data_IF_542455806967
#
_entry.id   IF_542455806967
#
_cell.length_a   1.000
_cell.length_b   1.000
_cell.length_c   1.000
_cell.angle_alpha   90.00
_cell.angle_beta   90.00
_cell.angle_gamma   90.00
#
_symmetry.space_group_name_H-M   'P 1'
#
loop_
_entity.id
_entity.type
_entity.pdbx_description
1 polymer ?
#
# COMPACT_ATOMS: atom_id res chain seq x y z
N UNK A 1 12.34 22.24 19.84
CA UNK A 1 13.17 21.22 19.58
C UNK A 1 14.12 21.65 18.41
N UNK A 2 15.09 21.25 18.83
CA UNK A 2 16.79 21.69 18.29
C UNK A 2 16.95 20.63 16.90
N UNK A 3 16.42 21.02 15.88
CA UNK A 3 17.11 19.78 14.28
C UNK A 3 18.21 20.50 13.96
N UNK A 4 19.15 19.57 13.84
CA UNK A 4 20.33 19.79 13.08
C UNK A 4 20.62 20.16 12.02
N UNK A 5 19.71 19.05 11.12
CA UNK A 5 19.98 18.86 9.90
C UNK A 5 18.82 18.43 9.03
N UNK A 6 17.84 18.55 8.13
CA UNK A 6 16.97 18.50 7.17
C UNK A 6 17.42 17.84 5.62
N UNK A 7 17.14 16.57 6.04
CA UNK A 7 17.99 16.20 4.49
C UNK A 7 17.17 15.45 3.50
N UNK A 8 16.76 16.01 2.46
CA UNK A 8 15.84 15.39 1.45
C UNK A 8 16.82 14.44 0.14
N UNK A 9 16.23 13.14 0.33
CA UNK A 9 16.80 12.64 -0.75
C UNK A 9 16.23 11.49 -1.75
N UNK A 10 16.30 12.18 -2.60
CA UNK A 10 15.73 11.73 -4.01
C UNK A 10 15.54 10.45 -4.18
N UNK A 11 14.70 9.70 -5.07
CA UNK A 11 15.24 8.07 -5.33
C UNK A 11 13.79 7.88 -6.39
N UNK A 12 14.69 6.81 -7.15
CA UNK A 12 13.81 6.11 -7.93
C UNK A 12 13.88 4.94 -8.20
N UNK A 13 12.89 4.06 -7.66
CA UNK A 13 12.69 2.65 -7.81
C UNK A 13 12.05 1.91 -9.09
N UNK A 14 12.91 1.10 -9.49
CA UNK A 14 11.79 -0.25 -11.07
C UNK A 14 10.92 -0.75 -9.99
N UNK A 15 10.16 -0.85 -10.48
CA UNK A 15 9.11 -2.03 -9.90
C UNK A 15 9.67 -3.14 -10.32
N UNK A 16 9.65 -4.29 -9.68
CA UNK A 16 10.02 -5.60 -10.14
C UNK A 16 8.85 -6.28 -11.03
N UNK A 17 7.96 -5.80 -11.39
CA UNK A 17 6.58 -6.05 -12.22
C UNK A 17 6.11 -4.65 -12.58
N UNK A 18 5.59 -4.23 -13.36
CA UNK A 18 4.50 -3.46 -13.99
C UNK A 18 3.35 -3.21 -13.19
N UNK A 19 2.83 -1.77 -12.76
CA UNK A 19 1.68 -2.24 -11.86
C UNK A 19 0.39 -1.39 -12.61
N UNK A 20 -0.38 -1.99 -13.28
CA UNK A 20 -1.74 -1.46 -13.98
C UNK A 20 -2.68 -0.99 -12.97
N UNK A 21 -2.53 0.49 -13.06
CA UNK A 21 -3.72 1.47 -12.08
C UNK A 21 -4.68 1.53 -12.85
N UNK A 22 -5.69 1.94 -12.63
CA UNK A 22 -7.09 2.57 -13.13
C UNK A 22 -6.67 3.80 -14.29
N UNK A 23 -5.45 4.30 -13.88
CA UNK A 23 -5.08 5.14 -14.74
C UNK A 23 -3.83 5.63 -15.60
N UNK A 24 -3.21 3.97 -15.52
CA UNK A 24 -1.91 4.04 -16.32
C UNK A 24 -1.38 2.88 -16.02
N UNK A 25 0.02 2.78 -16.59
CA UNK A 25 0.87 1.61 -16.38
C UNK A 25 1.81 2.49 -15.50
N UNK A 26 2.36 1.72 -14.05
CA UNK A 26 3.51 2.38 -13.30
C UNK A 26 4.47 1.34 -13.53
N UNK A 27 5.68 1.77 -13.30
CA UNK A 27 6.75 0.63 -14.04
C UNK A 27 7.70 1.62 -12.99
N UNK A 28 8.10 2.37 -12.13
CA UNK A 28 8.58 3.03 -11.39
C UNK A 28 7.65 3.58 -10.24
N UNK A 29 8.71 3.76 -8.87
CA UNK A 29 8.55 4.61 -7.73
C UNK A 29 9.32 5.71 -7.99
N UNK A 30 8.50 7.08 -7.75
CA UNK A 30 9.56 7.62 -8.05
C UNK A 30 9.09 8.66 -6.61
N UNK A 31 10.19 9.30 -5.94
CA UNK A 31 9.61 9.46 -4.29
C UNK A 31 11.53 10.65 -3.72
N UNK A 32 10.82 11.46 -2.43
CA UNK A 32 12.10 11.83 -1.79
C UNK A 32 11.45 11.39 -0.71
N UNK A 33 13.10 10.71 -0.14
CA UNK A 33 12.78 10.45 1.42
C UNK A 33 13.10 12.04 2.31
N UNK A 34 12.54 12.07 3.58
CA UNK A 34 13.44 13.06 4.22
C UNK A 34 13.89 12.51 5.66
N UNK A 35 14.97 13.22 6.09
CA UNK A 35 15.79 12.80 6.99
C UNK A 35 15.91 13.85 7.95
N UNK A 36 14.91 13.75 8.77
CA UNK A 36 15.45 14.92 10.08
C UNK A 36 16.28 14.32 11.19
N UNK A 37 17.07 15.31 11.70
CA UNK A 37 18.13 15.00 12.63
C UNK A 37 18.55 16.25 14.09
N UNK A 38 18.02 15.66 14.47
CA UNK A 38 18.00 16.17 15.94
C UNK A 38 19.35 16.36 16.62
N UNK A 39 20.13 17.66 17.16
CA UNK A 39 21.30 17.10 18.09
C UNK A 39 21.67 16.28 19.08
N UNK A 40 20.30 16.05 20.00
CA UNK A 40 20.65 14.46 20.93
C UNK A 40 20.62 12.97 19.87
N UNK A 41 21.04 13.03 18.55
CA UNK A 41 21.46 12.02 17.48
C UNK A 41 20.26 11.47 17.06
N UNK A 42 18.76 11.76 17.30
CA UNK A 42 17.61 10.98 16.93
C UNK A 42 17.38 11.29 15.58
N UNK A 43 16.79 10.20 14.46
CA UNK A 43 16.59 10.52 13.32
C UNK A 43 15.56 10.16 13.04
N UNK A 44 14.33 11.00 12.36
CA UNK A 44 13.34 10.70 11.81
C UNK A 44 12.89 10.62 10.32
N UNK A 45 12.30 9.82 9.89
CA UNK A 45 11.74 10.04 8.45
C UNK A 45 10.77 9.92 8.42
N UNK A 46 10.13 10.64 6.55
CA UNK A 46 9.14 11.35 6.20
C UNK A 46 9.47 10.53 4.60
N UNK A 47 8.37 9.90 4.01
CA UNK A 47 8.46 9.57 2.44
C UNK A 47 7.76 10.24 1.44
N UNK A 48 7.89 11.39 0.64
CA UNK A 48 6.86 12.07 -0.26
C UNK A 48 7.06 10.96 -1.54
N UNK A 49 5.79 10.71 -1.62
CA UNK A 49 6.20 9.47 -3.15
C UNK A 49 4.56 9.88 -3.74
N UNK A 50 4.30 10.80 -4.03
CA UNK A 50 3.27 11.68 -5.12
C UNK A 50 2.57 10.55 -5.98
N UNK A 51 1.42 10.34 -5.98
CA UNK A 51 1.10 9.74 -7.46
C UNK A 51 -0.47 10.75 -7.85
N UNK A 52 0.34 11.67 -8.90
CA UNK A 52 -0.11 12.71 -9.61
C UNK A 52 -1.84 12.37 -9.91
N UNK A 53 -1.38 11.18 -10.67
CA UNK A 53 -2.42 10.81 -11.36
C UNK A 53 -4.34 9.82 -10.34
N UNK A 54 -3.98 10.17 -8.81
CA UNK A 54 -4.61 9.64 -7.62
C UNK A 54 -5.48 11.46 -7.46
N UNK A 55 -4.67 12.69 -7.77
CA UNK A 55 -4.68 13.95 -7.06
C UNK A 55 -3.96 14.35 -6.44
N UNK A 56 -2.85 13.63 -5.70
CA UNK A 56 -1.75 13.96 -4.45
C UNK A 56 -1.22 15.10 -5.24
N UNK A 57 -0.81 15.98 -5.10
CA UNK A 57 0.02 17.04 -5.35
C UNK A 57 1.35 16.92 -4.76
N UNK A 58 2.59 16.97 -5.53
CA UNK A 58 3.92 17.07 -4.52
C UNK A 58 3.91 17.90 -3.15
N UNK A 59 3.12 18.65 -3.35
CA UNK A 59 3.67 19.89 -2.30
C UNK A 59 2.33 19.38 -0.98
N UNK A 60 1.89 18.82 -1.40
CA UNK A 60 0.87 17.81 0.03
C UNK A 60 1.63 16.72 0.63
N UNK A 61 2.51 16.10 -0.44
CA UNK A 61 3.17 14.78 -0.01
C UNK A 61 4.60 15.02 0.84
N UNK A 62 5.17 16.31 -0.16
CA UNK A 62 5.80 16.74 1.04
C UNK A 62 5.90 17.11 2.90
N UNK A 63 4.72 17.87 2.60
CA UNK A 63 4.25 18.62 3.71
C UNK A 63 3.56 16.81 4.78
N UNK A 64 3.31 15.98 3.92
CA UNK A 64 2.96 14.65 5.14
C UNK A 64 4.21 13.98 5.33
N UNK A 65 5.58 13.86 4.58
CA UNK A 65 6.32 13.62 5.05
C UNK A 65 7.04 14.45 6.10
N UNK A 66 6.92 15.77 6.02
CA UNK A 66 7.97 16.17 7.40
C UNK A 66 7.01 15.98 8.25
N UNK A 67 5.45 15.52 8.80
CA UNK A 67 4.49 15.50 9.55
C UNK A 67 5.10 13.90 10.05
N UNK A 68 5.27 12.82 9.11
CA UNK A 68 5.83 11.84 9.43
C UNK A 68 6.79 11.65 10.04
N UNK A 69 8.04 12.48 9.58
CA UNK A 69 9.50 12.28 10.34
C UNK A 69 8.94 13.35 11.30
N UNK A 70 8.57 14.03 11.60
CA UNK A 70 8.44 14.72 13.06
C UNK A 70 7.77 13.50 14.35
N UNK A 71 6.76 12.98 13.69
CA UNK A 71 5.77 11.87 14.35
C UNK A 71 6.63 11.27 14.95
N UNK A 72 7.31 10.62 13.87
CA UNK A 72 8.83 9.43 14.07
C UNK A 72 9.63 9.66 15.51
N UNK A 73 9.89 11.21 15.19
CA UNK A 73 10.91 11.70 16.31
C UNK A 73 10.11 11.67 17.86
N UNK A 74 9.09 12.09 17.30
CA UNK A 74 8.24 12.29 18.95
C UNK A 74 7.96 10.76 19.53
N UNK A 75 7.33 9.65 18.46
CA UNK A 75 7.49 8.52 19.41
C UNK A 75 9.12 8.06 19.53
N UNK A 76 10.02 7.47 18.74
CA UNK A 76 11.32 7.82 19.48
C UNK A 76 11.77 8.53 20.91
N UNK A 77 11.71 9.49 21.30
CA UNK A 77 11.51 10.30 22.28
C UNK A 77 10.92 9.87 23.54
N UNK A 78 9.35 9.64 23.07
CA UNK A 78 8.63 8.84 24.18
C UNK A 78 9.52 7.22 24.72
N UNK A 79 9.45 6.98 23.46
CA UNK A 79 10.39 5.72 23.93
C UNK A 79 9.63 4.33 23.03
N UNK A 80 8.40 5.05 21.90
CA UNK A 80 7.66 3.81 21.81
C UNK A 80 7.72 3.99 20.53
N UNK A 81 6.86 2.82 19.81
CA UNK A 81 6.89 2.95 18.65
C UNK A 81 5.79 3.89 17.88
N UNK A 82 6.19 3.99 16.39
CA UNK A 82 4.58 5.18 16.15
C UNK A 82 3.58 4.85 16.15
N UNK A 83 3.57 3.61 15.97
CA UNK A 83 2.28 2.67 16.05
C UNK A 83 1.84 3.25 17.11
N UNK A 84 2.51 2.69 18.49
CA UNK A 84 1.66 3.02 19.80
C UNK A 84 1.42 4.40 19.74
N UNK A 85 2.52 5.03 19.46
CA UNK A 85 2.42 6.56 19.53
C UNK A 85 1.58 7.72 18.68
N UNK A 86 1.11 7.27 17.90
CA UNK A 86 -0.27 6.97 17.37
C UNK A 86 -1.93 7.13 17.91
N UNK A 87 -1.45 5.39 18.10
CA UNK A 87 -2.84 4.64 18.38
C UNK A 87 -3.44 5.44 20.38
N UNK A 88 -2.11 5.55 21.16
CA UNK A 88 -2.13 5.83 22.30
C UNK A 88 -2.13 4.72 23.43
N UNK A 89 -2.34 3.29 22.69
CA UNK A 89 -2.17 2.13 23.08
C UNK A 89 -0.85 1.24 22.97
N UNK A 90 -0.93 -0.36 22.98
CA UNK A 90 -0.02 -0.62 22.93
C UNK A 90 -0.80 -1.57 21.32
N UNK A 91 0.38 -1.02 20.65
CA UNK A 91 -0.16 -1.93 19.26
C UNK A 91 -0.21 -3.18 18.99
N UNK A 92 -0.97 -3.49 17.64
CA UNK A 92 -1.26 -5.08 17.71
C UNK A 92 -0.14 -5.77 16.97
N UNK A 93 0.34 -6.67 17.69
CA UNK A 93 1.62 -6.97 16.76
C UNK A 93 1.37 -7.79 15.37
N UNK A 94 0.51 -8.05 14.84
CA UNK A 94 0.35 -8.21 13.67
C UNK A 94 -0.96 -7.64 13.09
N UNK A 95 -1.12 -7.64 11.51
CA UNK A 95 -2.28 -6.54 10.88
C UNK A 95 -2.65 -7.91 9.84
N UNK A 96 -3.65 -8.54 9.96
CA UNK A 96 -4.13 -9.42 8.12
C UNK A 96 -3.64 -8.34 7.02
N UNK A 97 -3.22 -9.19 6.16
CA UNK A 97 -3.00 -8.35 4.82
C UNK A 97 -3.55 -9.72 3.33
N UNK A 98 -3.74 -9.21 2.96
CA UNK A 98 -4.16 -9.80 1.26
C UNK A 98 -3.31 -9.98 0.26
N UNK A 99 -3.88 -11.15 -0.11
CA UNK A 99 -2.66 -11.13 -1.54
C UNK A 99 -3.46 -10.07 -3.09
N UNK A 100 -2.62 -9.64 -3.78
CA UNK A 100 -2.82 -9.02 -4.82
C UNK A 100 -3.09 -9.35 -6.30
N UNK A 101 -3.91 -10.08 -6.64
CA UNK A 101 -3.49 -10.71 -8.02
C UNK A 101 -4.11 -9.88 -9.43
N UNK A 102 -4.26 -8.67 -9.30
CA UNK A 102 -4.88 -7.65 -10.43
C UNK A 102 -5.47 -7.87 -11.52
N UNK A 103 -6.10 -7.96 -12.75
CA UNK A 103 -7.72 -8.08 -12.82
C UNK A 103 -8.22 -9.68 -12.57
N UNK A 104 -9.34 -9.92 -12.77
CA UNK A 104 -10.12 -10.71 -12.56
C UNK A 104 -9.63 -11.97 -13.53
N UNK A 105 -9.60 -11.38 -15.47
CA UNK A 105 -9.64 -12.33 -16.45
C UNK A 105 -8.73 -12.69 -16.28
N UNK A 106 -7.55 -11.94 -15.82
CA UNK A 106 -5.69 -12.18 -15.72
C UNK A 106 -5.28 -13.57 -14.82
N UNK A 107 -6.32 -13.82 -13.98
CA UNK A 107 -6.13 -14.57 -12.63
C UNK A 107 -6.11 -15.51 -12.77
N UNK A 108 -4.96 -16.63 -12.59
CA UNK A 108 -4.70 -17.83 -13.23
C UNK A 108 -4.94 -18.83 -11.93
N UNK A 109 -5.24 -20.06 -11.91
CA UNK A 109 -4.94 -20.90 -10.43
C UNK A 109 -3.74 -21.14 -10.02
N UNK A 110 -2.97 -21.39 -10.97
CA UNK A 110 -1.27 -20.86 -10.16
C UNK A 110 -1.35 -19.79 -9.46
N UNK A 111 -1.89 -18.98 -9.77
CA UNK A 111 -1.60 -17.38 -9.25
C UNK A 111 -2.37 -17.43 -7.98
N UNK A 112 -3.40 -18.24 -7.39
CA UNK A 112 -3.96 -18.21 -6.84
C UNK A 112 -3.45 -19.36 -5.95
N UNK A 113 -3.35 -20.90 -6.10
CA UNK A 113 -2.22 -21.80 -5.73
C UNK A 113 -0.89 -20.94 -4.73
N UNK A 114 -0.42 -20.33 -5.91
CA UNK A 114 0.89 -19.01 -5.13
C UNK A 114 0.81 -18.69 -3.69
N UNK A 115 -1.00 -17.66 -4.00
CA UNK A 115 -1.34 -17.08 -2.52
C UNK A 115 -1.81 -17.78 -1.50
N UNK A 116 -2.28 -19.11 -2.39
CA UNK A 116 -2.69 -19.62 -1.10
C UNK A 116 -1.60 -20.65 -0.02
N UNK A 117 -0.41 -20.62 -0.68
CA UNK A 117 0.76 -21.80 -0.54
C UNK A 117 1.77 -20.51 0.51
N UNK A 118 1.48 -19.11 0.11
CA UNK A 118 1.85 -17.91 0.98
C UNK A 118 1.42 -17.61 2.09
N UNK A 119 -0.51 -18.58 2.66
CA UNK A 119 -1.09 -18.57 3.26
C UNK A 119 -2.08 -17.19 3.84
N UNK A 120 -2.15 -16.48 2.35
CA UNK A 120 -3.41 -15.65 2.23
C UNK A 120 -4.55 -16.32 2.48
N UNK A 121 -5.68 -15.97 3.43
CA UNK A 121 -6.22 -16.18 3.40
C UNK A 121 -7.94 -15.16 2.18
N UNK A 122 -7.04 -14.25 2.26
CA UNK A 122 -8.10 -12.88 1.69
C UNK A 122 -7.38 -12.97 0.18
N UNK A 123 -7.95 -13.69 -1.28
CA UNK A 123 -6.98 -12.83 -2.20
C UNK A 123 -8.00 -11.86 -3.24
N UNK A 124 -7.30 -10.36 -3.12
CA UNK A 124 -7.69 -9.26 -4.15
C UNK A 124 -7.47 -9.27 -5.36
N UNK A 125 -9.23 -9.05 -5.94
CA UNK A 125 -9.08 -9.22 -7.37
C UNK A 125 -9.69 -7.73 -7.70
N UNK A 126 -9.11 -7.17 -8.96
CA UNK A 126 -10.19 -6.25 -9.86
C UNK A 126 -10.91 -6.92 -10.46
N UNK A 127 -11.96 -6.12 -10.25
CA UNK A 127 -13.48 -6.16 -11.20
C UNK A 127 -13.62 -4.61 -11.48
N UNK A 128 -14.72 -4.67 -12.30
CA UNK A 128 -15.90 -3.55 -13.09
C UNK A 128 -14.83 -3.21 -14.09
N UNK A 129 -13.70 -3.74 -14.72
CA UNK A 129 -13.36 -3.86 -16.39
C UNK A 129 -13.89 -3.96 -17.24
N UNK A 130 -14.38 -5.52 -16.95
CA UNK A 130 -15.83 -5.95 -17.76
C UNK A 130 -17.05 -6.56 -17.78
N UNK A 131 -17.80 -6.78 -18.88
CA UNK A 131 -18.77 -6.64 -18.07
C UNK A 131 -19.84 -7.71 -17.33
N UNK A 132 -20.31 -7.22 -16.23
CA UNK A 132 -20.50 -7.67 -14.75
C UNK A 132 -20.63 -9.18 -14.93
N UNK A 133 -21.54 -9.49 -15.97
CA UNK A 133 -22.33 -10.64 -16.27
C UNK A 133 -21.13 -12.16 -16.08
N UNK A 134 -20.47 -11.26 -17.17
CA UNK A 134 -18.92 -12.05 -17.32
C UNK A 134 -17.89 -12.23 -16.11
N UNK A 135 -17.88 -11.40 -15.79
CA UNK A 135 -17.03 -10.98 -14.29
C UNK A 135 -18.09 -12.01 -13.20
N UNK A 136 -19.37 -12.27 -12.97
CA UNK A 136 -19.62 -12.70 -12.34
C UNK A 136 -19.86 -14.27 -12.57
N UNK A 137 -19.38 -14.24 -13.72
CA UNK A 137 -19.65 -16.15 -13.83
C UNK A 137 -18.52 -16.90 -13.74
N UNK A 138 -17.19 -16.02 -14.07
CA UNK A 138 -15.66 -15.93 -13.48
C UNK A 138 -15.26 -16.60 -12.53
N UNK A 139 -16.19 -14.93 -11.54
CA UNK A 139 -15.67 -15.27 -10.21
C UNK A 139 -16.65 -16.40 -9.49
N UNK A 140 -17.85 -16.70 -10.02
CA UNK A 140 -18.12 -18.18 -10.12
C UNK A 140 -17.55 -19.59 -10.20
N UNK A 141 -16.77 -19.13 -11.21
CA UNK A 141 -15.99 -20.17 -11.47
C UNK A 141 -15.05 -20.56 -10.82
N UNK A 142 -14.18 -19.23 -10.65
CA UNK A 142 -13.04 -19.57 -9.78
C UNK A 142 -13.31 -20.17 -8.26
N UNK A 143 -14.53 -19.30 -7.44
CA UNK A 143 -14.59 -19.29 -6.49
C UNK A 143 -15.12 -20.88 -6.01
N UNK A 144 -15.83 -22.18 -6.68
CA UNK A 144 -15.65 -23.43 -6.96
C UNK A 144 -14.65 -24.21 -7.07
N UNK A 145 -13.33 -23.48 -7.51
CA UNK A 145 -11.74 -24.29 -7.24
C UNK A 145 -11.34 -23.40 -5.90
N UNK A 146 -11.81 -22.72 -5.10
CA UNK A 146 -10.47 -22.32 -4.34
C UNK A 146 -10.97 -23.15 -2.96
N UNK A 147 -9.62 -23.55 -2.30
CA UNK A 147 -10.02 -24.29 -1.00
C UNK A 147 -10.77 -23.29 -0.04
N UNK A 148 -11.63 -24.13 1.19
CA UNK A 148 -12.24 -23.60 2.25
C UNK A 148 -11.38 -22.71 2.87
N UNK A 149 -11.96 -21.29 3.13
CA UNK A 149 -11.37 -20.65 4.34
C UNK A 149 -11.03 -19.34 3.33
N UNK A 150 -10.34 -19.47 1.95
CA UNK A 150 -10.30 -18.39 1.42
C UNK A 150 -11.28 -17.46 0.48
N UNK A 151 -11.44 -16.03 1.01
CA UNK A 151 -12.01 -15.06 0.44
C UNK A 151 -11.66 -14.11 -0.67
N UNK A 152 -12.48 -13.64 -1.43
CA UNK A 152 -12.73 -12.85 -2.40
C UNK A 152 -12.60 -11.13 -1.63
N UNK A 153 -11.45 -10.03 -2.28
CA UNK A 153 -11.71 -9.14 -1.76
C UNK A 153 -11.85 -8.68 -3.41
N UNK A 154 -12.96 -7.88 -3.81
CA UNK A 154 -13.04 -7.28 -4.76
C UNK A 154 -12.95 -6.01 -4.84
N UNK A 155 -12.66 -5.36 -6.08
CA UNK A 155 -11.84 -3.86 -5.98
C UNK A 155 -12.58 -3.24 -7.35
N UNK A 156 -13.11 -2.93 -7.24
CA UNK A 156 -13.86 -1.92 -8.66
C UNK A 156 -13.45 -0.41 -8.97
N UNK A 157 -12.55 -0.30 -7.78
CA UNK A 157 -11.96 1.31 -8.35
C UNK A 157 -13.11 2.03 -8.68
N UNK A 158 -14.16 1.93 -8.41
CA UNK A 158 -15.30 2.96 -8.43
C UNK A 158 -15.82 2.92 -10.06
N UNK A 159 -15.82 1.78 -10.60
CA UNK A 159 -16.27 1.50 -11.83
C UNK A 159 -17.87 0.85 -11.57
N UNK A 160 -18.29 1.13 -10.80
CA UNK A 160 -19.83 -0.11 -10.71
C UNK A 160 -20.54 1.58 -10.39
N UNK A 161 -21.59 1.51 -10.73
CA UNK A 161 -22.62 2.87 -10.51
C UNK A 161 -24.08 1.61 -9.45
N UNK A 162 -24.20 2.30 -8.92
CA UNK A 162 -25.93 2.19 -8.16
C UNK A 162 -27.11 2.07 -9.37
#
# INVERSE_FOLDING_TARGET
>A
MSLTTADWLPYRLALRRPWQTARGLLDERVGILLRLTTEDGLTGWGDAAPLPEFGISEAAALAFAEECAQLDLAAQRAGLSLAAWLSGAAPVESVAVNAVSGPLFSLSGEQIAESVGARFSVIKVKVGIDPVVDELRQLKHLSSTLPAGILWRLDANGAWSL
#
